data_IF_827184643589
#
_entry.id   IF_827184643589
#
_cell.length_a   1.000
_cell.length_b   1.000
_cell.length_c   1.000
_cell.angle_alpha   90.00
_cell.angle_beta   90.00
_cell.angle_gamma   90.00
#
_symmetry.space_group_name_H-M   'P 1'
#
loop_
_entity.id
_entity.type
_entity.pdbx_description
1 polymer ?
#
# COMPACT_ATOMS: atom_id res chain seq x y z
N UNK A 1 -26.39 -14.80 16.12
CA UNK A 1 -25.32 -14.81 15.88
C UNK A 1 -24.96 -13.61 15.03
N UNK A 2 -26.15 -12.81 14.79
CA UNK A 2 -25.40 -11.44 14.36
C UNK A 2 -25.15 -10.15 14.94
N UNK A 3 -25.02 -10.29 16.29
CA UNK A 3 -25.31 -9.07 17.29
C UNK A 3 -24.19 -8.02 17.13
N UNK A 4 -23.18 -8.59 16.90
CA UNK A 4 -21.73 -7.25 16.59
C UNK A 4 -21.97 -7.03 14.64
N UNK A 5 -22.44 -7.44 14.20
CA UNK A 5 -22.63 -7.23 12.24
C UNK A 5 -23.74 -5.83 12.50
N UNK A 6 -22.65 -4.66 11.78
CA UNK A 6 -22.91 -3.35 11.47
C UNK A 6 -24.35 -3.59 10.49
N UNK A 7 -25.62 -2.75 10.73
CA UNK A 7 -26.40 -2.68 10.17
C UNK A 7 -26.43 -2.58 7.98
N UNK A 8 -25.15 -2.12 7.60
CA UNK A 8 -24.57 -2.22 6.57
C UNK A 8 -24.14 -3.37 5.72
N UNK A 9 -23.60 -4.05 6.96
CA UNK A 9 -23.02 -5.12 6.68
C UNK A 9 -23.78 -6.23 6.24
N UNK A 10 -25.23 -6.51 7.17
CA UNK A 10 -26.26 -7.28 6.85
C UNK A 10 -26.85 -6.92 5.68
N UNK A 11 -27.50 -5.87 5.41
CA UNK A 11 -27.94 -5.33 4.45
C UNK A 11 -26.71 -5.82 3.00
N UNK A 12 -25.62 -5.40 2.82
CA UNK A 12 -24.97 -5.80 1.59
C UNK A 12 -24.64 -7.28 1.82
N UNK A 13 -25.44 -7.97 2.43
CA UNK A 13 -25.39 -9.49 2.37
C UNK A 13 -26.40 -9.93 1.95
N UNK A 14 -27.89 -9.83 2.40
CA UNK A 14 -29.03 -9.89 2.07
C UNK A 14 -28.83 -8.96 0.36
N UNK A 15 -28.49 -8.05 -0.27
CA UNK A 15 -28.31 -7.24 -1.33
C UNK A 15 -27.34 -8.40 -2.39
N UNK A 16 -26.06 -8.60 -1.99
CA UNK A 16 -25.26 -9.83 -2.53
C UNK A 16 -26.63 -11.09 -2.99
N UNK A 17 -26.85 -11.19 -1.80
CA UNK A 17 -28.26 -12.73 -2.21
C UNK A 17 -29.17 -12.33 -3.00
N UNK A 18 -29.79 -11.43 -3.21
CA UNK A 18 -30.98 -11.07 -3.86
C UNK A 18 -31.03 -10.23 -4.67
N UNK A 19 -29.52 -10.04 -5.44
CA UNK A 19 -28.94 -9.54 -6.90
C UNK A 19 -28.88 -7.60 -6.66
N UNK A 20 -29.87 -7.37 -5.78
CA UNK A 20 -29.94 -5.74 -5.66
C UNK A 20 -28.74 -5.24 -5.48
N UNK A 21 -28.45 -4.16 -6.51
CA UNK A 21 -27.14 -3.19 -6.03
C UNK A 21 -27.04 -2.03 -5.63
N UNK A 22 -27.36 -1.70 -4.79
CA UNK A 22 -26.62 -0.46 -4.18
C UNK A 22 -25.42 0.12 -4.35
N UNK A 23 -25.31 1.26 -4.93
CA UNK A 23 -23.22 1.74 -4.75
C UNK A 23 -22.73 2.03 -4.15
N UNK A 24 -22.18 1.33 -3.33
CA UNK A 24 -21.09 2.17 -1.81
C UNK A 24 -19.86 2.86 -2.82
N UNK A 25 -19.65 3.76 -1.79
CA UNK A 25 -18.15 4.11 -1.99
C UNK A 25 -17.00 3.32 -2.29
N UNK A 26 -16.79 3.34 -3.70
CA UNK A 26 -15.44 2.63 -3.46
C UNK A 26 -14.22 2.93 -2.07
N UNK A 27 -13.20 1.61 -2.00
CA UNK A 27 -12.29 2.05 -0.78
C UNK A 27 -11.54 3.19 -0.89
N UNK A 28 -11.56 3.88 -0.05
CA UNK A 28 -10.13 5.20 -0.15
C UNK A 28 -8.95 4.43 0.41
N UNK A 29 -7.90 4.55 -0.16
CA UNK A 29 -6.22 4.71 0.12
C UNK A 29 -6.02 4.65 1.67
N UNK A 30 -6.85 6.04 1.85
CA UNK A 30 -6.78 6.45 3.72
C UNK A 30 -7.23 5.92 4.46
N UNK A 31 -8.63 5.06 4.25
CA UNK A 31 -9.00 4.04 4.80
C UNK A 31 -8.68 2.86 4.94
N UNK A 32 -8.04 1.82 3.69
CA UNK A 32 -7.16 1.30 3.81
C UNK A 32 -5.96 0.85 4.68
N UNK A 33 -5.36 2.24 4.88
CA UNK A 33 -4.39 2.21 5.70
C UNK A 33 -4.61 2.16 7.01
N UNK A 34 -6.23 2.76 7.61
CA UNK A 34 -6.59 2.34 8.59
C UNK A 34 -6.89 1.30 9.32
N UNK A 35 -7.61 0.22 8.03
CA UNK A 35 -8.35 -1.15 8.80
C UNK A 35 -7.17 -2.08 8.63
N UNK A 36 -6.20 -1.90 8.05
CA UNK A 36 -4.89 -2.60 7.54
C UNK A 36 -3.61 -1.91 7.11
N UNK A 37 -2.65 -2.57 8.34
CA UNK A 37 -1.80 -2.62 8.66
C UNK A 37 -0.63 -3.12 7.26
N UNK A 38 0.34 -2.64 6.48
CA UNK A 38 1.11 -3.15 5.49
C UNK A 38 1.52 -4.59 5.60
N UNK A 39 1.67 -4.62 7.41
CA UNK A 39 1.93 -6.50 7.84
C UNK A 39 1.26 -7.01 7.52
N UNK A 40 0.10 -6.80 7.59
CA UNK A 40 -1.39 -7.71 7.31
C UNK A 40 -1.50 -7.73 5.96
N UNK A 41 -1.52 -6.53 5.27
CA UNK A 41 -1.57 -6.99 3.46
C UNK A 41 -0.51 -7.73 3.08
N UNK A 42 0.34 -7.79 3.73
CA UNK A 42 1.83 -8.93 3.55
C UNK A 42 1.08 -10.83 4.37
N UNK A 43 0.65 -10.77 5.12
CA UNK A 43 0.01 -12.35 5.56
C UNK A 43 -0.80 -12.92 4.79
N UNK A 44 -2.10 -11.55 4.88
CA UNK A 44 -3.16 -11.89 3.32
C UNK A 44 -2.34 -12.82 2.09
N UNK A 45 -1.77 -11.51 1.60
CA UNK A 45 -1.24 -12.10 0.42
C UNK A 45 -0.39 -13.38 0.51
N UNK A 46 0.53 -13.66 1.48
CA UNK A 46 0.74 -15.35 2.04
C UNK A 46 -0.03 -15.98 1.98
N UNK A 47 -1.29 -15.90 2.70
CA UNK A 47 -1.85 -17.07 2.79
C UNK A 47 -2.91 -17.52 1.34
N UNK A 48 -3.16 -16.19 0.32
CA UNK A 48 -3.74 -16.18 -1.26
C UNK A 48 -2.81 -16.72 -1.94
N UNK A 49 -1.28 -17.20 -1.58
CA UNK A 49 -0.51 -17.68 -2.42
C UNK A 49 -0.53 -19.00 -1.15
N UNK A 50 -0.63 -20.00 -0.58
CA UNK A 50 -0.61 -21.06 0.22
C UNK A 50 0.47 -21.11 0.74
N UNK A 51 1.03 -19.76 1.55
CA UNK A 51 2.03 -20.08 1.97
C UNK A 51 1.71 -19.96 3.64
N UNK A 52 0.88 -19.22 3.85
CA UNK A 52 0.25 -19.68 5.47
C UNK A 52 -0.75 -20.45 5.35
N UNK A 53 -1.01 -20.82 7.03
CA UNK A 53 -2.30 -21.17 7.37
C UNK A 53 -3.59 -20.48 7.73
N UNK A 54 -4.56 -20.77 7.69
CA UNK A 54 -5.71 -20.16 7.91
C UNK A 54 -5.61 -19.31 9.09
N UNK A 55 -4.96 -20.20 10.56
CA UNK A 55 -5.17 -19.72 11.92
C UNK A 55 -4.46 -18.39 11.36
N UNK A 56 -3.51 -18.08 10.81
CA UNK A 56 -2.75 -16.85 10.93
C UNK A 56 -3.58 -15.86 10.29
N UNK A 57 -4.34 -15.83 9.91
CA UNK A 57 -5.19 -14.68 8.84
C UNK A 57 -7.07 -14.41 9.74
N UNK A 58 -7.09 -15.29 10.35
CA UNK A 58 -8.56 -15.22 10.73
C UNK A 58 -8.88 -14.20 11.46
N UNK A 59 -8.23 -13.36 12.24
CA UNK A 59 -8.19 -12.14 12.23
C UNK A 59 -8.49 -10.97 11.92
N UNK A 60 -8.28 -11.32 10.55
CA UNK A 60 -8.22 -10.70 9.14
C UNK A 60 -8.88 -10.33 8.21
N UNK A 61 -9.88 -11.86 8.57
CA UNK A 61 -11.11 -12.51 7.64
C UNK A 61 -12.48 -11.44 8.10
N UNK A 62 -13.02 -11.13 8.95
CA UNK A 62 -13.72 -10.24 9.29
C UNK A 62 -13.57 -8.58 8.48
N UNK A 63 -12.99 -8.02 8.86
CA UNK A 63 -12.80 -7.10 7.65
C UNK A 63 -12.72 -7.34 6.32
N UNK A 64 -12.14 -8.21 5.29
CA UNK A 64 -12.21 -8.50 4.09
C UNK A 64 -13.67 -8.85 3.89
N UNK A 65 -14.24 -9.24 4.92
CA UNK A 65 -15.82 -10.01 4.32
C UNK A 65 -16.92 -8.63 4.63
N UNK A 66 -16.59 -8.19 5.21
CA UNK A 66 -17.26 -6.46 5.94
C UNK A 66 -17.14 -5.81 4.28
N UNK A 67 -15.66 -5.69 4.01
CA UNK A 67 -15.35 -5.21 2.63
C UNK A 67 -15.82 -5.52 1.40
N UNK A 68 -15.92 -6.92 1.25
CA UNK A 68 -16.79 -7.22 0.46
C UNK A 68 -18.14 -7.52 0.19
N UNK A 69 -18.94 -7.61 1.26
CA UNK A 69 -20.29 -7.78 1.25
C UNK A 69 -20.85 -6.20 1.74
N UNK A 70 -20.05 -4.95 1.63
CA UNK A 70 -20.37 -4.16 2.01
C UNK A 70 -20.34 -3.66 0.24
N UNK A 71 -19.35 -4.20 -0.85
CA UNK A 71 -19.74 -3.88 -2.28
C UNK A 71 -18.44 -2.76 -2.51
N UNK A 72 -17.70 -2.55 -1.17
CA UNK A 72 -16.33 -1.37 -1.66
C UNK A 72 -15.27 -1.98 -2.44
N UNK A 73 -14.71 -2.94 -2.47
CA UNK A 73 -14.05 -3.76 -3.30
C UNK A 73 -14.09 -4.06 -4.67
N UNK A 74 -13.08 -2.70 -5.70
CA UNK A 74 -13.03 -3.13 -7.12
C UNK A 74 -12.32 -4.10 -7.55
N UNK A 75 -12.47 -4.51 -9.09
CA UNK A 75 -12.07 -5.27 -9.72
C UNK A 75 -10.22 -4.73 -9.54
N UNK A 76 -9.65 -5.40 -9.45
CA UNK A 76 -8.06 -5.52 -9.75
C UNK A 76 -7.56 -5.22 -11.26
N UNK A 77 -8.75 -5.06 -12.30
CA UNK A 77 -8.32 -4.46 -13.46
C UNK A 77 -8.45 -3.80 -14.09
N UNK A 78 -7.49 -2.87 -14.60
CA UNK A 78 -6.97 -1.79 -15.16
C UNK A 78 -8.10 -1.02 -16.24
N UNK A 79 -8.76 -2.40 -16.41
CA UNK A 79 -9.45 -1.84 -17.58
C UNK A 79 -11.07 -1.47 -17.37
N UNK A 80 -11.45 -1.93 -16.04
CA UNK A 80 -12.59 -1.42 -15.66
C UNK A 80 -12.86 -1.48 -14.07
N UNK A 81 -12.37 -0.26 -14.00
CA UNK A 81 -11.89 0.14 -12.56
C UNK A 81 -13.03 -0.06 -11.61
N UNK A 82 -14.01 0.90 -12.25
CA UNK A 82 -15.46 0.44 -11.30
C UNK A 82 -16.29 -0.58 -11.16
N UNK A 83 -15.74 -1.60 -11.51
CA UNK A 83 -16.16 -3.24 -11.67
C UNK A 83 -16.56 -3.49 -10.15
N UNK A 84 -17.52 -3.97 -9.42
CA UNK A 84 -17.76 -4.38 -8.32
C UNK A 84 -16.55 -6.05 -8.01
N UNK A 85 -15.79 -6.33 -7.12
CA UNK A 85 -15.22 -7.27 -6.99
C UNK A 85 -16.15 -8.54 -7.15
N UNK A 86 -16.34 -9.72 -8.28
CA UNK A 86 -17.27 -10.64 -7.70
C UNK A 86 -16.48 -12.26 -7.38
N UNK A 87 -16.53 -12.87 -6.42
CA UNK A 87 -16.36 -14.10 -6.34
C UNK A 87 -17.52 -15.07 -6.09
N UNK A 88 -17.08 -16.27 -6.58
CA UNK A 88 -18.10 -17.58 -6.77
C UNK A 88 -18.51 -17.58 -5.39
N UNK A 89 -20.03 -18.35 -5.99
CA UNK A 89 -20.92 -17.85 -4.40
C UNK A 89 -20.57 -19.05 -3.89
N UNK A 90 -19.84 -20.24 -4.21
CA UNK A 90 -19.07 -20.93 -2.52
C UNK A 90 -18.18 -20.29 -2.31
N UNK A 91 -17.39 -19.67 -2.14
CA UNK A 91 -16.26 -18.71 -2.35
C UNK A 91 -16.56 -17.75 -0.94
N UNK A 92 -17.84 -17.08 -1.55
CA UNK A 92 -18.59 -15.85 -0.56
C UNK A 92 -19.32 -16.36 0.44
N UNK A 93 -19.99 -17.91 0.59
CA UNK A 93 -20.53 -18.42 1.37
C UNK A 93 -19.64 -18.80 2.63
N UNK A 94 -18.43 -19.60 2.00
CA UNK A 94 -17.23 -19.91 2.90
C UNK A 94 -16.28 -18.60 3.54
N UNK A 95 -16.56 -17.45 3.23
CA UNK A 95 -16.26 -16.42 3.47
C UNK A 95 -17.08 -15.62 4.34
N UNK A 96 -18.42 -15.63 3.90
CA UNK A 96 -19.83 -15.44 5.59
C UNK A 96 -19.62 -16.52 6.68
N UNK A 97 -18.94 -17.72 6.04
CA UNK A 97 -19.22 -18.50 6.97
C UNK A 97 -17.91 -18.35 7.96
N UNK A 98 -16.78 -18.32 7.39
CA UNK A 98 -15.80 -17.86 8.47
C UNK A 98 -15.48 -16.65 9.30
N UNK A 99 -15.46 -15.47 8.48
CA UNK A 99 -15.08 -14.62 8.64
C UNK A 99 -16.18 -13.28 9.16
N UNK A 100 -17.57 -13.76 9.13
CA UNK A 100 -18.38 -12.89 10.29
C UNK A 100 -19.47 -14.02 11.09
N UNK A 101 -19.39 -15.57 10.62
CA UNK A 101 -20.21 -15.84 11.50
C UNK A 101 -19.23 -16.59 12.46
N UNK A 102 -17.61 -16.58 12.05
CA UNK A 102 -16.89 -17.56 12.78
C UNK A 102 -17.19 -19.15 13.13
N UNK A 103 -17.38 -19.50 12.11
CA UNK A 103 -17.69 -20.86 12.16
C UNK A 103 -16.14 -21.61 11.74
N UNK A 104 -16.50 -23.34 11.97
CA UNK A 104 -14.95 -23.58 11.62
C UNK A 104 -15.18 -23.78 9.86
N UNK A 105 -13.92 -24.03 8.91
CA UNK A 105 -14.08 -24.48 7.65
C UNK A 105 -14.21 -25.90 7.74
N UNK A 106 -14.30 -26.72 8.74
CA UNK A 106 -14.37 -28.26 8.56
C UNK A 106 -15.85 -28.10 8.98
N UNK A 107 -16.79 -27.29 9.81
CA UNK A 107 -18.01 -27.75 9.84
C UNK A 107 -18.52 -27.31 8.43
N UNK A 108 -18.47 -26.30 8.13
CA UNK A 108 -18.64 -25.50 6.78
C UNK A 108 -18.37 -26.81 5.56
N UNK A 109 -17.57 -27.52 5.20
CA UNK A 109 -16.94 -28.41 4.31
C UNK A 109 -18.01 -29.45 4.68
N UNK A 110 -17.83 -29.70 5.74
CA UNK A 110 -19.18 -31.02 6.23
C UNK A 110 -20.72 -30.80 5.34
N UNK A 111 -21.13 -29.23 5.91
CA UNK A 111 -22.33 -29.28 5.29
C UNK A 111 -22.45 -28.71 3.66
N UNK A 112 -21.39 -28.70 3.57
CA UNK A 112 -22.09 -28.37 1.87
C UNK A 112 -21.12 -29.70 1.48
N UNK A 113 -21.05 -30.63 1.74
CA UNK A 113 -20.71 -32.29 1.44
C UNK A 113 -19.45 -32.18 0.25
N UNK A 114 -18.15 -31.05 1.06
CA UNK A 114 -17.21 -31.11 -0.02
C UNK A 114 -15.62 -31.58 1.09
N UNK A 115 -14.87 -31.96 0.34
CA UNK A 115 -13.80 -31.81 0.58
C UNK A 115 -13.31 -30.48 1.38
N UNK A 116 -12.56 -31.18 2.65
CA UNK A 116 -12.03 -29.96 3.29
C UNK A 116 -10.78 -28.95 2.27
N UNK A 117 -9.90 -30.00 1.88
CA UNK A 117 -9.05 -29.06 1.13
C UNK A 117 -9.56 -28.15 -0.27
N UNK A 118 -10.86 -28.57 -0.95
CA UNK A 118 -11.17 -28.04 -1.84
C UNK A 118 -12.02 -26.37 -1.02
N UNK A 119 -12.25 -26.50 0.18
CA UNK A 119 -12.78 -25.41 0.65
C UNK A 119 -11.67 -24.67 1.04
N UNK A 120 -10.57 -25.23 1.64
CA UNK A 120 -9.38 -24.23 1.64
C UNK A 120 -9.28 -23.58 0.66
N UNK A 121 -9.01 -24.11 -0.49
CA UNK A 121 -8.83 -23.81 -2.11
C UNK A 121 -9.63 -22.71 -2.37
N UNK A 122 -10.69 -22.87 -1.77
CA UNK A 122 -12.02 -21.69 -2.75
C UNK A 122 -11.15 -20.58 -1.67
N UNK A 123 -11.65 -20.56 -0.43
CA UNK A 123 -11.00 -19.70 0.36
C UNK A 123 -9.88 -18.33 0.27
N UNK A 124 -8.84 -19.47 -0.03
CA UNK A 124 -7.48 -18.96 -0.42
C UNK A 124 -7.88 -17.89 -1.57
N UNK A 125 -8.46 -18.94 -3.10
CA UNK A 125 -9.02 -17.72 -3.99
C UNK A 125 -9.51 -16.76 -4.07
N UNK A 126 -10.57 -16.80 -3.09
CA UNK A 126 -10.94 -15.76 -2.38
C UNK A 126 -10.23 -14.85 -1.60
N UNK A 127 -9.78 -15.02 -0.85
CA UNK A 127 -8.54 -13.41 -0.49
C UNK A 127 -7.68 -13.34 -1.45
N UNK A 128 -7.04 -14.49 -2.24
CA UNK A 128 -6.19 -13.74 -3.02
C UNK A 128 -6.68 -12.56 -4.08
N UNK A 129 -8.28 -12.96 -4.21
CA UNK A 129 -8.82 -11.68 -5.58
C UNK A 129 -9.16 -10.58 -4.56
N UNK A 130 -9.65 -10.48 -3.64
CA UNK A 130 -9.27 -9.51 -2.67
C UNK A 130 -8.41 -8.77 -2.16
N UNK A 131 -7.07 -9.35 -1.78
CA UNK A 131 -5.95 -8.96 -2.19
C UNK A 131 -5.42 -7.54 -2.73
N UNK A 132 -5.83 -9.03 -4.50
CA UNK A 132 -5.06 -8.13 -5.63
C UNK A 132 -5.86 -6.83 -6.02
N UNK A 133 -7.36 -6.76 -4.82
CA UNK A 133 -8.40 -5.48 -5.16
C UNK A 133 -7.46 -4.47 -4.32
N UNK A 134 -7.22 -4.70 -3.13
CA UNK A 134 -6.33 -3.36 -2.16
C UNK A 134 -5.39 -3.20 -2.45
N UNK A 135 -4.54 -4.31 -3.34
CA UNK A 135 -2.90 -3.50 -3.77
C UNK A 135 -3.25 -2.76 -5.21
N UNK A 136 -4.49 -2.59 -5.69
CA UNK A 136 -4.60 -1.97 -6.89
C UNK A 136 -5.13 -0.84 -5.75
N UNK A 137 -6.01 -0.26 -5.06
CA UNK A 137 -6.05 0.88 -4.31
C UNK A 137 -5.02 1.26 -4.17
N UNK A 138 -3.83 0.86 -2.87
CA UNK A 138 -2.54 1.00 -3.32
C UNK A 138 -1.58 1.74 -4.30
N UNK A 139 -2.10 0.78 -5.63
CA UNK A 139 -1.15 1.31 -6.95
C UNK A 139 -1.92 2.77 -7.16
N UNK A 140 -2.55 2.51 -7.50
CA UNK A 140 -3.44 3.71 -7.73
C UNK A 140 -3.09 5.42 -7.45
N UNK A 141 -3.10 4.86 -5.87
CA UNK A 141 -2.90 5.79 -5.08
C UNK A 141 -1.47 6.60 -5.14
N UNK A 142 -0.50 5.31 -5.22
CA UNK A 142 1.14 5.61 -5.68
C UNK A 142 1.31 6.33 -6.49
N UNK A 143 0.12 5.97 -7.85
CA UNK A 143 0.01 7.07 -9.35
C UNK A 143 0.08 8.35 -9.21
N UNK A 144 -1.46 8.45 -8.44
CA UNK A 144 -1.79 10.03 -8.25
C UNK A 144 -0.72 10.75 -7.24
N UNK A 145 0.23 10.25 -6.43
CA UNK A 145 0.86 10.72 -5.43
C UNK A 145 2.16 11.20 -6.85
N UNK A 146 2.96 9.99 -7.50
CA UNK A 146 3.69 10.60 -8.46
C UNK A 146 3.29 11.67 -10.22
N UNK A 147 2.13 11.23 -9.88
CA UNK A 147 1.54 12.81 -10.88
C UNK A 147 1.51 13.97 -10.44
N UNK A 148 0.94 13.83 -9.02
CA UNK A 148 0.68 15.07 -8.65
C UNK A 148 2.94 15.77 -8.57
N UNK A 149 3.50 15.17 -7.73
CA UNK A 149 4.87 15.41 -7.75
C UNK A 149 5.19 16.00 -9.20
N UNK A 150 5.30 15.32 -10.23
CA UNK A 150 5.53 15.70 -11.32
C UNK A 150 4.82 17.06 -12.25
N UNK A 151 3.70 17.15 -11.40
CA UNK A 151 2.58 18.25 -12.00
C UNK A 151 3.23 19.35 -11.40
N UNK A 152 4.61 19.53 -10.29
CA UNK A 152 4.93 20.74 -10.02
C UNK A 152 6.63 20.92 -10.20
N UNK A 153 6.94 21.10 -11.56
CA UNK A 153 8.23 21.60 -12.55
C UNK A 153 8.85 22.23 -11.76
N UNK A 154 8.36 22.97 -11.09
CA UNK A 154 8.49 24.60 -10.52
C UNK A 154 9.73 24.73 -9.39
N UNK A 155 10.31 23.42 -8.58
CA UNK A 155 11.57 23.11 -7.87
C UNK A 155 12.25 22.38 -8.56
N UNK A 156 13.03 22.03 -9.26
CA UNK A 156 14.36 21.85 -9.82
C UNK A 156 14.40 23.11 -10.59
N UNK A 157 14.98 24.12 -10.35
CA UNK A 157 16.06 24.70 -10.70
C UNK A 157 17.14 23.81 -11.09
N UNK A 158 18.14 23.55 -12.23
CA UNK A 158 18.81 22.98 -12.55
C UNK A 158 19.97 23.08 -11.42
N UNK A 159 20.40 22.05 -10.64
CA UNK A 159 21.73 22.27 -9.61
C UNK A 159 22.40 22.82 -10.32
N UNK A 160 22.74 23.10 -11.48
CA UNK A 160 24.08 23.16 -12.36
C UNK A 160 24.16 24.90 -12.27
N UNK A 161 23.31 25.29 -12.58
CA UNK A 161 23.12 26.89 -12.49
C UNK A 161 23.45 27.99 -10.76
N UNK A 162 22.70 26.67 -9.81
CA UNK A 162 23.63 27.16 -8.19
C UNK A 162 25.34 27.05 -7.95
N UNK A 163 25.26 25.97 -9.00
CA UNK A 163 26.57 25.19 -8.80
C UNK A 163 27.88 25.99 -9.10
N UNK A 164 27.70 27.03 -10.48
CA UNK A 164 28.37 27.76 -10.83
C UNK A 164 28.41 29.34 -10.39
N UNK A 165 27.48 29.79 -10.14
CA UNK A 165 27.20 30.30 -9.07
C UNK A 165 28.28 30.76 -7.82
N UNK A 166 27.87 29.03 -7.23
CA UNK A 166 28.37 29.28 -6.13
C UNK A 166 30.23 28.91 -6.31
N UNK A 167 30.58 28.27 -7.59
CA UNK A 167 31.84 28.52 -7.92
C UNK A 167 32.79 29.64 -8.04
N UNK A 168 31.85 30.54 -9.22
CA UNK A 168 32.30 31.89 -9.20
C UNK A 168 32.54 32.83 -8.16
N UNK A 169 31.52 32.53 -6.50
CA UNK A 169 31.27 33.05 -5.70
C UNK A 169 33.01 32.64 -4.95
N UNK A 170 33.10 31.39 -4.89
CA UNK A 170 33.93 30.90 -4.42
C UNK A 170 35.51 31.18 -4.96
N UNK A 171 35.58 31.04 -6.03
CA UNK A 171 36.83 31.45 -7.02
C UNK A 171 37.02 32.98 -6.14
N UNK A 172 35.38 34.14 -5.92
CA UNK A 172 36.04 35.45 -5.89
C UNK A 172 36.78 35.83 -4.10
N UNK A 173 36.45 34.69 -3.50
CA UNK A 173 36.80 34.41 -2.45
C UNK A 173 38.03 33.83 -2.34
N UNK A 174 38.36 32.93 -3.22
CA UNK A 174 40.30 32.54 -2.85
C UNK A 174 41.02 33.90 -2.99
N UNK A 175 41.87 33.73 -2.17
CA UNK A 175 43.07 34.70 -1.69
C UNK A 175 44.01 34.23 -2.85
N UNK A 176 44.67 34.96 -3.92
CA UNK A 176 45.12 35.00 -4.54
C UNK A 176 46.53 33.98 -3.89
N UNK A 177 46.95 32.88 -4.78
CA UNK A 177 48.11 31.85 -3.90
C UNK A 177 49.55 32.68 -4.24
N UNK A 178 49.45 33.55 -5.02
CA UNK A 178 50.65 34.62 -5.00
C UNK A 178 50.68 35.92 -4.03
N UNK A 179 50.00 36.60 -3.24
CA UNK A 179 49.52 37.23 -2.18
C UNK A 179 50.35 36.38 -1.10
N UNK A 180 50.05 35.12 -0.86
CA UNK A 180 50.54 34.44 0.06
C UNK A 180 51.86 33.87 0.39
N UNK A 181 52.12 33.73 -0.96
CA UNK A 181 53.60 32.92 -1.30
C UNK A 181 54.69 34.47 -1.24
N UNK A 182 54.10 35.33 -1.64
CA UNK A 182 55.20 36.63 -1.51
C UNK A 182 54.94 37.18 -0.16
N UNK A 183 54.26 36.97 0.84
CA UNK A 183 54.14 37.17 2.07
C UNK A 183 54.87 36.29 3.07
N UNK A 184 55.13 35.09 2.49
CA UNK A 184 55.76 33.82 3.58
C UNK A 184 57.59 34.35 2.81
N UNK A 185 57.76 34.94 1.66
CA UNK A 185 59.03 34.87 0.97
C UNK A 185 59.28 36.41 2.13
N UNK A 186 58.70 37.41 2.11
CA UNK A 186 58.87 38.48 2.86
C UNK A 186 59.25 38.31 4.24
N UNK A 187 58.76 37.43 4.70
CA UNK A 187 58.42 36.87 6.44
C UNK A 187 59.81 35.93 6.61
N UNK A 188 60.20 35.23 5.73
CA UNK A 188 61.38 34.56 5.82
C UNK A 188 62.64 35.20 5.46
N UNK A 189 63.02 36.50 4.66
CA UNK A 189 63.41 37.40 4.02
C UNK A 189 64.27 38.51 5.45
N UNK A 190 62.73 38.55 5.97
CA UNK A 190 62.94 39.46 7.86
C UNK A 190 63.92 38.23 8.58
N UNK A 191 63.64 37.23 8.83
CA UNK A 191 64.10 36.53 9.47
C UNK A 191 65.53 36.46 9.51
N UNK A 192 65.67 36.06 8.20
CA UNK A 192 67.10 35.92 8.14
C UNK A 192 68.03 36.99 8.07
N UNK A 193 67.68 38.75 8.49
CA UNK A 193 68.70 39.64 8.66
C UNK A 193 68.40 40.02 10.70
N UNK A 194 67.76 39.11 10.76
CA UNK A 194 68.35 39.09 12.67
C UNK A 194 69.47 38.23 13.16
N UNK A 195 69.71 37.80 12.21
CA UNK A 195 70.81 36.69 12.77
C UNK A 195 72.18 37.08 12.38
N UNK A 196 72.73 38.59 12.13
CA UNK A 196 74.25 38.44 11.76
C UNK A 196 74.66 39.38 13.37
#
# INVERSE_FOLDING_TARGET
RFRELKTTTALGVLEAASGASTPQPPLSHAELRFLLTPFDMKRLESYGNNVLELPIVLDLLPILAQLYFARRLRSADEADVERILHVSGLSSALLLAVGLQRRSIEDLANELTMPLHQAHTLLCKAVRAMVQSLRAVERRAAEADVDATRAEPALLAPVAENLEAELAEAGRQAVPVDASRAALSQELMNRSLIHI
#
